data_IF_026692844120
#
_entry.id   IF_026692844120
#
_cell.length_a   1.000
_cell.length_b   1.000
_cell.length_c   1.000
_cell.angle_alpha   90.00
_cell.angle_beta   90.00
_cell.angle_gamma   90.00
#
_symmetry.space_group_name_H-M   'P 1'
#
loop_
_entity.id
_entity.type
_entity.pdbx_description
1 polymer ?
#
# COMPACT_ATOMS: atom_id res chain seq x y z
N UNK A 1 -35.28 -7.91 -24.34
CA UNK A 1 -34.30 -8.55 -23.32
C UNK A 1 -34.20 -7.11 -21.86
N UNK A 2 -35.14 -7.44 -20.83
CA UNK A 2 -34.79 -6.38 -20.18
C UNK A 2 -33.34 -6.76 -19.38
N UNK A 3 -32.31 -5.94 -18.92
CA UNK A 3 -31.45 -6.07 -18.15
C UNK A 3 -31.94 -5.77 -16.97
N UNK A 4 -31.19 -6.73 -15.92
CA UNK A 4 -31.59 -6.32 -14.08
C UNK A 4 -30.61 -5.46 -13.70
N UNK A 5 -31.11 -4.41 -13.54
CA UNK A 5 -30.64 -3.01 -12.81
C UNK A 5 -30.78 -3.27 -11.46
N UNK A 6 -31.06 -4.20 -10.95
CA UNK A 6 -31.38 -4.79 -9.32
C UNK A 6 -30.58 -4.62 -8.39
N UNK A 7 -29.18 -4.38 -8.69
CA UNK A 7 -28.06 -5.30 -7.74
C UNK A 7 -27.43 -4.15 -7.06
N UNK A 8 -27.55 -2.86 -7.34
CA UNK A 8 -27.04 -1.50 -6.68
C UNK A 8 -27.71 -1.05 -5.78
N UNK A 9 -29.05 -1.13 -5.91
CA UNK A 9 -30.04 -0.25 -5.15
C UNK A 9 -29.64 -0.65 -3.64
N UNK A 10 -29.75 -1.61 -3.27
CA UNK A 10 -29.50 -2.51 -1.64
C UNK A 10 -28.46 -2.35 -0.91
N UNK A 11 -26.90 -1.79 -1.19
CA UNK A 11 -26.55 -1.49 -0.42
C UNK A 11 -26.36 0.13 -0.16
N UNK A 12 -27.04 0.77 -0.85
CA UNK A 12 -27.05 2.18 -0.47
C UNK A 12 -27.93 2.46 0.28
N UNK A 13 -29.24 1.74 0.36
CA UNK A 13 -30.37 2.07 0.85
C UNK A 13 -29.86 1.53 2.54
N UNK A 14 -29.20 0.46 2.76
CA UNK A 14 -28.61 0.02 3.74
C UNK A 14 -27.67 1.07 3.91
N UNK A 15 -26.96 1.43 3.84
CA UNK A 15 -26.00 2.88 4.22
C UNK A 15 -27.22 3.97 4.36
N UNK A 16 -28.27 4.52 3.60
CA UNK A 16 -29.06 5.14 4.24
C UNK A 16 -29.77 5.16 5.66
N UNK A 17 -30.35 3.88 5.64
CA UNK A 17 -30.80 3.29 6.63
C UNK A 17 -29.99 3.42 7.91
N UNK A 18 -28.52 2.86 8.05
CA UNK A 18 -27.70 3.07 9.14
C UNK A 18 -27.73 4.71 9.32
N UNK A 19 -27.79 5.81 9.02
CA UNK A 19 -27.18 7.06 9.10
C UNK A 19 -28.46 7.75 9.34
N UNK A 20 -30.11 7.07 9.27
CA UNK A 20 -30.81 7.71 10.01
C UNK A 20 -31.59 6.95 11.13
N UNK A 21 -30.80 5.87 11.58
CA UNK A 21 -30.54 5.46 12.91
C UNK A 21 -29.91 5.93 13.78
N UNK A 22 -28.61 6.54 13.34
CA UNK A 22 -27.70 7.03 14.15
C UNK A 22 -26.73 6.01 14.56
N UNK A 23 -26.97 4.70 14.13
CA UNK A 23 -26.20 3.37 14.06
C UNK A 23 -24.30 3.53 13.96
N UNK A 24 -24.15 4.81 13.25
CA UNK A 24 -22.62 4.84 12.66
C UNK A 24 -21.74 4.74 13.77
N UNK A 25 -21.97 4.45 15.02
CA UNK A 25 -21.03 4.81 16.00
C UNK A 25 -20.69 3.27 17.06
N UNK A 26 -21.40 2.25 16.36
CA UNK A 26 -21.92 0.54 16.85
C UNK A 26 -20.70 -0.48 16.05
N UNK A 27 -19.51 -0.72 16.45
CA UNK A 27 -18.57 -1.36 15.98
C UNK A 27 -19.24 -2.73 15.81
N UNK A 28 -19.94 -3.45 16.50
CA UNK A 28 -20.33 -4.61 16.60
C UNK A 28 -21.59 -4.86 15.69
N UNK A 29 -22.45 -3.90 15.34
CA UNK A 29 -23.25 -4.27 14.45
C UNK A 29 -22.42 -3.57 12.99
N UNK A 30 -22.10 -3.18 12.68
CA UNK A 30 -20.88 -3.08 11.56
C UNK A 30 -20.30 -4.22 11.09
N UNK A 31 -19.47 -5.04 12.29
CA UNK A 31 -18.87 -6.58 11.86
C UNK A 31 -19.72 -7.50 11.51
N UNK A 32 -20.97 -7.34 12.45
CA UNK A 32 -22.48 -8.24 12.13
C UNK A 32 -22.84 -8.37 10.72
N UNK A 33 -22.68 -7.14 9.98
CA UNK A 33 -23.25 -6.65 8.95
C UNK A 33 -22.14 -7.27 7.69
N UNK A 34 -20.90 -6.62 7.98
CA UNK A 34 -19.27 -7.23 7.65
C UNK A 34 -19.60 -8.84 7.16
N UNK A 35 -20.12 -9.31 8.62
CA UNK A 35 -19.82 -11.49 8.43
C UNK A 35 -21.37 -11.73 7.79
N UNK A 36 -22.14 -11.08 7.88
CA UNK A 36 -23.57 -11.42 7.24
C UNK A 36 -23.50 -11.44 5.45
N UNK A 37 -22.74 -10.44 5.11
CA UNK A 37 -22.92 -10.26 3.60
C UNK A 37 -21.36 -10.26 2.88
N UNK A 38 -20.84 -11.26 3.73
CA UNK A 38 -19.22 -12.04 2.94
C UNK A 38 -18.39 -10.52 2.77
N UNK A 39 -18.72 -9.23 3.36
CA UNK A 39 -17.78 -8.39 2.95
C UNK A 39 -16.60 -7.99 4.01
N UNK A 40 -16.10 -9.67 3.91
CA UNK A 40 -14.50 -9.81 4.49
C UNK A 40 -13.36 -8.70 3.74
N UNK A 41 -14.11 -7.63 3.28
CA UNK A 41 -12.98 -6.47 3.06
C UNK A 41 -12.86 -5.88 4.33
N UNK A 42 -11.59 -6.50 4.87
CA UNK A 42 -10.74 -5.57 6.38
C UNK A 42 -10.29 -4.45 5.95
N UNK A 43 -10.84 -3.11 5.49
CA UNK A 43 -10.72 -2.35 4.97
C UNK A 43 -9.72 -1.70 6.53
N UNK A 44 -8.78 -1.47 6.69
CA UNK A 44 -7.74 -1.25 8.03
C UNK A 44 -8.10 0.01 7.02
N UNK A 45 -8.46 1.11 8.27
CA UNK A 45 -8.78 2.26 8.36
C UNK A 45 -7.19 2.93 9.16
N UNK A 46 -6.61 4.75 8.82
CA UNK A 46 -5.76 4.78 9.64
C UNK A 46 -6.12 4.49 11.15
N UNK A 47 -7.05 4.38 11.52
CA UNK A 47 -7.54 4.64 13.43
C UNK A 47 -7.67 3.36 13.76
N UNK A 48 -6.84 1.91 13.06
CA UNK A 48 -6.90 0.52 13.32
C UNK A 48 -5.58 0.46 13.29
N UNK A 49 -4.41 1.77 13.14
CA UNK A 49 -3.18 1.29 13.12
C UNK A 49 -2.42 1.99 14.71
N UNK A 50 -1.77 1.31 15.52
CA UNK A 50 -1.48 1.78 16.27
C UNK A 50 -0.70 2.84 16.41
N UNK A 51 -0.52 3.79 17.41
CA UNK A 51 0.35 4.82 17.79
C UNK A 51 1.59 4.47 17.59
N UNK A 52 2.59 5.18 16.92
CA UNK A 52 3.98 5.08 17.14
C UNK A 52 4.86 4.96 18.12
N UNK A 53 5.52 3.40 18.60
CA UNK A 53 5.86 3.33 19.57
C UNK A 53 7.32 2.99 19.76
N UNK A 54 8.27 3.74 19.16
CA UNK A 54 9.29 3.80 18.66
C UNK A 54 10.32 2.60 17.87
N UNK A 55 9.00 1.73 17.00
CA UNK A 55 9.51 0.30 15.90
C UNK A 55 9.43 0.99 14.90
N UNK A 56 9.87 0.79 13.60
CA UNK A 56 9.90 1.19 12.45
C UNK A 56 8.93 0.34 11.89
N UNK A 57 8.02 -0.33 12.31
CA UNK A 57 7.02 -1.42 11.63
C UNK A 57 5.86 -1.65 12.89
N UNK A 58 4.38 -2.21 12.52
CA UNK A 58 3.80 -2.87 13.65
C UNK A 58 2.98 -3.97 12.31
N UNK A 59 2.41 -4.72 13.15
CA UNK A 59 2.33 -5.80 12.69
C UNK A 59 0.65 -5.50 12.88
N UNK A 60 -0.61 -6.08 11.99
CA UNK A 60 -1.76 -5.57 11.84
C UNK A 60 -2.40 -7.10 11.21
N UNK A 61 -3.63 -7.70 11.78
CA UNK A 61 -4.44 -8.58 11.28
C UNK A 61 -3.47 -10.05 11.56
N UNK A 62 -3.07 -9.84 12.43
CA UNK A 62 -2.15 -11.43 12.71
C UNK A 62 -1.33 -11.63 11.70
N UNK A 63 -0.39 -10.48 11.35
CA UNK A 63 0.38 -10.76 10.43
C UNK A 63 0.02 -11.69 9.10
N UNK A 64 -1.48 -11.10 8.72
CA UNK A 64 -1.88 -12.33 7.82
C UNK A 64 -2.17 -10.91 6.56
N UNK A 65 -1.66 -11.07 5.29
CA UNK A 65 -2.08 -10.38 4.15
C UNK A 65 -3.55 -10.83 3.74
N UNK A 66 -4.34 -9.38 3.38
CA UNK A 66 -5.34 -9.52 2.88
C UNK A 66 -5.10 -9.78 1.22
N UNK A 67 -5.99 -10.65 1.02
CA UNK A 67 -6.54 -10.84 -0.99
C UNK A 67 -6.92 -11.79 -1.18
N UNK A 68 -7.72 -11.15 -1.94
CA UNK A 68 -9.06 -12.44 -2.93
C UNK A 68 -8.58 -13.37 -3.16
N UNK A 69 -9.76 -14.07 -3.48
CA UNK A 69 -9.52 -15.36 -4.10
C UNK A 69 -9.45 -15.69 -5.35
N UNK A 70 -9.31 -14.45 -5.96
CA UNK A 70 -9.37 -14.02 -7.53
C UNK A 70 -8.32 -13.14 -7.57
N UNK A 71 -7.74 -12.65 -6.29
CA UNK A 71 -6.00 -11.96 -6.43
C UNK A 71 -5.05 -12.92 -6.65
N UNK A 72 -5.19 -14.25 -6.22
CA UNK A 72 -4.32 -15.55 -6.08
C UNK A 72 -3.69 -15.72 -7.45
N UNK A 73 -2.81 -15.89 -8.16
CA UNK A 73 -2.10 -15.61 -9.27
C UNK A 73 -0.69 -15.63 -9.13
N UNK A 74 -0.28 -16.82 -10.33
CA UNK A 74 1.76 -17.08 -10.18
C UNK A 74 1.75 -16.01 -11.95
N UNK A 75 1.18 -15.10 -12.29
CA UNK A 75 1.36 -14.43 -13.34
C UNK A 75 1.75 -13.61 -13.17
N UNK A 76 2.98 -12.77 -13.46
CA UNK A 76 3.76 -11.69 -13.18
C UNK A 76 2.84 -10.91 -13.38
N UNK A 77 2.81 -9.31 -12.83
CA UNK A 77 2.30 -8.15 -12.96
C UNK A 77 2.86 -7.16 -12.32
N UNK A 78 2.72 -6.12 -12.75
CA UNK A 78 3.02 -4.61 -11.90
C UNK A 78 1.74 -3.64 -12.36
N UNK A 79 1.30 -2.69 -11.25
CA UNK A 79 0.08 -1.70 -11.44
C UNK A 79 0.47 -0.91 -10.31
N UNK A 80 0.31 0.29 -10.98
CA UNK A 80 0.20 1.21 -10.08
C UNK A 80 -0.30 2.23 -10.17
N UNK A 81 -1.27 3.23 -9.39
CA UNK A 81 -2.59 3.72 -9.72
C UNK A 81 -1.60 5.13 -10.31
N UNK A 82 -2.48 5.68 -10.80
CA UNK A 82 -2.43 7.17 -11.50
C UNK A 82 -2.24 7.71 -10.04
N UNK A 83 -1.23 9.54 -10.64
CA UNK A 83 -1.07 10.14 -9.07
C UNK A 83 -2.40 10.31 -9.23
N UNK A 84 -2.60 11.51 -7.90
CA UNK A 84 -3.74 12.75 -7.85
C UNK A 84 -3.52 13.43 -8.46
N UNK A 85 -4.58 14.25 -7.93
CA UNK A 85 -4.52 16.08 -8.24
C UNK A 85 -3.37 16.65 -7.42
N UNK A 86 -3.20 16.26 -6.36
CA UNK A 86 -2.06 16.52 -5.93
C UNK A 86 -0.78 16.13 -5.77
N UNK A 87 -0.66 15.00 -7.19
CA UNK A 87 0.74 14.58 -7.79
C UNK A 87 0.98 13.89 -6.77
N UNK A 88 0.69 12.89 -5.39
CA UNK A 88 0.55 11.98 -4.98
C UNK A 88 0.63 10.70 -5.79
N UNK A 89 1.79 9.49 -5.66
CA UNK A 89 1.19 8.32 -5.69
C UNK A 89 0.13 7.82 -4.87
N UNK A 90 -0.52 6.80 -5.11
CA UNK A 90 -1.34 5.74 -4.79
C UNK A 90 -1.38 4.50 -4.71
N UNK A 91 -1.65 3.46 -4.77
CA UNK A 91 -1.30 2.09 -4.70
C UNK A 91 -0.61 1.51 -5.51
N UNK A 92 0.17 0.71 -5.09
CA UNK A 92 1.44 -0.16 -5.68
C UNK A 92 1.16 -1.65 -5.98
N UNK A 93 0.99 -2.23 -7.00
CA UNK A 93 0.78 -3.70 -6.29
C UNK A 93 1.33 -4.48 -7.88
N UNK A 94 1.95 -5.80 -6.89
CA UNK A 94 3.02 -7.07 -8.35
C UNK A 94 2.57 -8.13 -7.58
N UNK A 95 2.56 -9.16 -8.79
CA UNK A 95 2.87 -10.58 -8.37
C UNK A 95 4.60 -10.56 -9.11
N UNK A 96 4.76 -10.50 -8.11
CA UNK A 96 6.72 -10.60 -8.16
C UNK A 96 6.95 -12.17 -8.14
N UNK A 97 7.85 -12.00 -9.12
CA UNK A 97 8.75 -13.44 -9.59
C UNK A 97 10.31 -12.82 -10.06
N UNK A 98 10.62 -13.85 -10.01
CA UNK A 98 12.21 -14.07 -10.89
C UNK A 98 12.35 -13.39 -12.16
N UNK A 99 11.04 -13.23 -13.00
CA UNK A 99 11.31 -12.42 -14.20
C UNK A 99 11.10 -10.96 -14.17
N UNK A 100 10.71 -10.69 -13.35
CA UNK A 100 10.70 -9.10 -12.75
C UNK A 100 11.62 -8.93 -12.64
N UNK A 101 13.01 -9.47 -11.56
CA UNK A 101 14.09 -8.75 -11.17
C UNK A 101 14.84 -8.50 -11.60
N UNK A 102 15.67 -7.01 -11.37
CA UNK A 102 16.38 -6.60 -11.92
C UNK A 102 17.49 -7.42 -12.91
N UNK A 103 17.92 -6.97 -14.00
CA UNK A 103 18.93 -7.73 -14.92
C UNK A 103 20.05 -6.72 -15.28
N UNK A 104 19.73 -5.66 -14.69
CA UNK A 104 20.92 -4.63 -14.49
C UNK A 104 20.94 -3.75 -13.45
N UNK A 105 22.01 -2.56 -13.14
CA UNK A 105 22.49 -2.35 -12.60
C UNK A 105 21.67 -0.94 -12.28
N UNK A 106 20.68 -0.43 -10.63
CA UNK A 106 20.25 1.42 -10.26
C UNK A 106 20.89 2.06 -11.30
N UNK A 107 20.04 2.57 -11.82
CA UNK A 107 20.20 4.34 -12.08
C UNK A 107 19.51 5.18 -11.47
N UNK A 108 20.16 6.31 -11.40
CA UNK A 108 19.61 7.68 -10.80
C UNK A 108 18.54 7.93 -11.26
N UNK A 109 17.68 8.35 -10.06
CA UNK A 109 16.49 8.62 -10.25
C UNK A 109 16.30 10.22 -9.70
N UNK A 110 17.33 11.03 -9.45
CA UNK A 110 17.50 12.37 -9.51
C UNK A 110 16.57 13.21 -9.62
N UNK A 111 16.36 13.12 -10.92
CA UNK A 111 15.42 13.78 -11.94
C UNK A 111 13.78 13.89 -11.33
N UNK A 112 13.60 12.85 -10.40
CA UNK A 112 12.11 12.46 -10.50
C UNK A 112 11.99 13.44 -8.34
N UNK A 113 10.48 14.33 -8.66
CA UNK A 113 10.49 14.97 -7.44
C UNK A 113 9.55 14.56 -6.78
N UNK A 114 8.83 13.60 -6.07
CA UNK A 114 7.95 12.64 -5.75
C UNK A 114 7.02 14.12 -4.87
N UNK A 115 5.57 14.13 -4.71
CA UNK A 115 4.98 15.56 -4.08
C UNK A 115 5.53 15.77 -2.60
N UNK A 116 5.76 16.89 -2.23
CA UNK A 116 6.04 17.03 -1.21
C UNK A 116 7.85 17.08 -1.34
N UNK A 117 8.48 16.92 -2.08
CA UNK A 117 9.84 16.53 -2.04
C UNK A 117 10.73 17.75 -1.82
N UNK A 118 11.34 18.21 -0.69
CA UNK A 118 12.32 19.03 -0.33
C UNK A 118 13.80 18.31 0.18
N UNK A 119 14.82 19.15 -0.06
CA UNK A 119 16.38 18.57 0.77
C UNK A 119 16.45 18.96 2.35
N UNK A 120 16.38 18.37 3.35
CA UNK A 120 16.69 18.73 4.52
C UNK A 120 17.82 17.55 5.19
N UNK A 121 19.05 18.52 5.62
CA UNK A 121 19.50 17.68 5.86
C UNK A 121 20.15 18.05 7.90
N UNK A 122 20.51 17.12 8.34
CA UNK A 122 20.62 16.59 10.10
C UNK A 122 21.93 15.62 9.88
N UNK A 123 22.46 16.06 10.95
CA UNK A 123 24.04 15.07 11.41
C UNK A 123 23.80 14.11 12.23
N UNK A 124 22.57 13.79 12.63
CA UNK A 124 21.79 12.98 13.77
C UNK A 124 21.27 11.57 12.30
N UNK A 125 21.78 11.92 11.16
CA UNK A 125 20.25 11.29 10.12
C UNK A 125 21.68 10.92 9.36
N UNK A 126 21.64 8.83 9.20
CA UNK A 126 22.13 8.34 8.21
C UNK A 126 22.46 9.12 7.28
N UNK A 127 23.59 9.06 6.27
CA UNK A 127 23.47 9.48 4.98
C UNK A 127 23.06 11.16 5.21
N UNK A 128 22.87 11.84 6.27
CA UNK A 128 22.69 13.29 6.70
C UNK A 128 21.04 13.73 6.27
N UNK A 129 20.65 13.24 4.70
CA UNK A 129 19.48 13.44 4.16
C UNK A 129 18.25 13.06 4.63
N UNK A 130 17.53 13.96 5.36
CA UNK A 130 16.07 13.27 6.19
C UNK A 130 15.38 12.81 5.04
N UNK A 131 15.08 13.01 4.14
CA UNK A 131 14.33 12.49 2.97
C UNK A 131 14.73 12.24 1.71
N UNK A 132 14.04 10.87 1.41
CA UNK A 132 14.36 9.88 0.36
C UNK A 132 13.23 9.71 -0.91
N UNK A 133 13.56 9.67 -2.11
CA UNK A 133 13.02 8.80 -2.64
C UNK A 133 12.78 7.17 -2.64
N UNK A 134 11.51 7.20 -1.87
CA UNK A 134 11.37 5.89 -1.71
C UNK A 134 10.31 5.35 -2.93
N UNK A 135 10.87 3.67 -2.82
CA UNK A 135 10.08 3.24 -3.84
C UNK A 135 9.32 2.05 -2.96
N UNK A 136 7.74 2.34 -3.86
CA UNK A 136 6.71 1.89 -3.31
C UNK A 136 7.33 0.60 -3.21
N UNK A 137 7.23 -0.62 -4.56
CA UNK A 137 8.17 -1.62 -4.94
C UNK A 137 9.47 -1.25 -4.90
N UNK A 138 10.51 -2.15 -4.36
CA UNK A 138 11.27 -1.62 -4.27
C UNK A 138 12.39 -2.29 -5.37
N UNK A 139 13.57 -1.25 -5.71
CA UNK A 139 13.69 -2.11 -7.24
C UNK A 139 14.61 -3.12 -7.19
N UNK A 140 15.00 -3.81 -6.63
CA UNK A 140 15.45 -4.96 -5.94
C UNK A 140 14.99 -5.93 -6.77
N UNK A 141 12.79 -5.78 -6.68
CA UNK A 141 11.89 -6.64 -6.87
C UNK A 141 11.48 -7.04 -8.00
N UNK A 142 11.25 -5.39 -8.53
CA UNK A 142 10.70 -5.28 -10.22
C UNK A 142 11.39 -4.39 -10.99
N UNK A 143 12.71 -4.36 -10.73
CA UNK A 143 13.78 -3.35 -11.71
C UNK A 143 12.99 -2.37 -12.29
N UNK A 144 12.12 -1.62 -11.69
CA UNK A 144 10.68 -0.23 -11.93
C UNK A 144 12.21 0.51 -11.42
N UNK A 145 12.54 1.57 -12.18
CA UNK A 145 13.42 2.56 -11.29
C UNK A 145 13.23 3.68 -11.45
N UNK A 146 12.21 4.74 -12.22
CA UNK A 146 11.98 6.22 -12.54
C UNK A 146 10.89 6.46 -13.00
N UNK A 147 9.80 5.53 -12.13
CA UNK A 147 8.48 5.83 -12.08
C UNK A 147 7.69 6.51 -11.09
N UNK A 148 7.42 7.69 -11.96
CA UNK A 148 6.63 8.81 -10.70
C UNK A 148 5.70 7.97 -9.84
N UNK A 149 4.68 7.15 -10.15
CA UNK A 149 4.34 6.32 -9.68
C UNK A 149 4.45 5.46 -8.33
N UNK A 150 5.38 5.13 -8.91
CA UNK A 150 6.18 3.98 -7.54
C UNK A 150 6.99 4.92 -6.49
N UNK A 151 7.02 6.02 -6.51
CA UNK A 151 7.73 6.85 -5.98
C UNK A 151 6.89 7.77 -5.31
N UNK A 152 7.54 8.56 -3.54
CA UNK A 152 7.23 9.25 -2.78
C UNK A 152 8.35 9.76 -1.99
N UNK A 153 7.94 10.80 -1.54
CA UNK A 153 9.11 11.50 -0.48
C UNK A 153 8.66 10.64 1.07
N UNK A 154 9.62 9.98 1.61
CA UNK A 154 9.22 9.42 3.18
C UNK A 154 11.29 9.82 3.56
N UNK A 155 10.67 9.42 4.62
CA UNK A 155 11.80 9.91 5.62
C UNK A 155 13.00 8.53 5.47
N UNK A 156 14.46 8.81 5.79
CA UNK A 156 15.58 8.13 6.09
C UNK A 156 15.30 6.79 6.37
N UNK A 157 14.74 6.84 7.18
CA UNK A 157 14.47 5.96 8.52
C UNK A 157 13.50 4.77 8.17
N UNK A 158 12.12 5.20 7.31
CA UNK A 158 11.13 5.04 6.93
C UNK A 158 11.78 4.24 5.45
N UNK A 159 12.65 4.35 4.41
CA UNK A 159 13.09 3.71 3.48
C UNK A 159 13.66 2.37 4.10
N UNK A 160 15.15 2.65 4.88
CA UNK A 160 15.95 1.42 5.25
C UNK A 160 15.64 0.90 6.61
N UNK A 161 14.62 1.11 7.33
CA UNK A 161 14.58 0.61 8.59
C UNK A 161 13.22 0.06 8.89
N UNK A 162 12.35 0.63 7.92
CA UNK A 162 10.96 0.01 7.56
C UNK A 162 10.91 -1.05 6.58
N UNK A 163 10.30 -0.33 5.14
CA UNK A 163 10.34 -0.75 3.97
C UNK A 163 11.29 -1.98 3.39
N UNK A 164 12.36 -1.58 3.53
CA UNK A 164 13.47 -2.57 3.10
C UNK A 164 13.68 -3.43 3.74
N UNK A 165 13.33 -3.81 5.00
CA UNK A 165 13.37 -5.29 5.43
C UNK A 165 12.20 -6.17 4.93
N UNK A 166 10.96 -5.53 4.61
CA UNK A 166 10.40 -6.58 3.70
C UNK A 166 10.93 -6.63 2.39
N UNK A 167 11.04 -5.69 1.40
CA UNK A 167 11.62 -6.08 0.70
C UNK A 167 12.99 -6.93 0.46
N UNK A 168 13.85 -7.05 1.32
CA UNK A 168 14.93 -8.07 1.34
C UNK A 168 13.81 -9.71 1.37
N UNK A 169 13.37 -9.33 2.76
CA UNK A 169 12.41 -10.47 2.88
C UNK A 169 11.57 -11.49 1.42
N UNK A 170 11.40 -10.48 0.62
CA UNK A 170 10.98 -10.87 -0.32
C UNK A 170 11.77 -11.25 -1.57
N UNK A 171 12.44 -10.23 -1.31
CA UNK A 171 13.89 -11.09 -2.57
C UNK A 171 14.25 -12.30 -2.16
N UNK A 172 14.86 -12.29 -0.52
CA UNK A 172 15.26 -13.43 -0.69
C UNK A 172 14.67 -15.02 -0.93
N UNK A 173 13.22 -14.44 -0.66
CA UNK A 173 12.25 -15.53 -0.64
C UNK A 173 11.94 -16.32 -2.26
N UNK A 174 12.24 -15.03 -3.06
CA UNK A 174 11.88 -15.11 -4.62
C UNK A 174 13.00 -15.97 -5.12
N UNK A 175 14.39 -15.62 -4.66
CA UNK A 175 15.46 -15.96 -5.02
C UNK A 175 15.92 -17.51 -4.79
N UNK A 176 15.47 -17.93 -3.66
CA UNK A 176 15.98 -19.08 -2.84
C UNK A 176 14.87 -20.32 -3.42
N UNK A 177 13.55 -19.99 -3.50
CA UNK A 177 12.47 -20.71 -3.89
C UNK A 177 12.35 -20.94 -5.27
N UNK A 178 12.13 -19.51 -5.97
CA UNK A 178 11.81 -19.47 -7.77
C UNK A 178 9.97 -19.09 -7.11
N UNK A 179 9.41 -19.11 -6.55
CA UNK A 179 8.03 -19.25 -6.06
C UNK A 179 8.01 -17.54 -6.49
N UNK A 180 6.27 -17.07 -6.59
CA UNK A 180 5.81 -15.71 -6.56
C UNK A 180 4.99 -15.04 -5.23
N UNK A 181 5.80 -14.17 -5.33
CA UNK A 181 4.95 -13.08 -3.99
C UNK A 181 3.73 -12.24 -4.42
N UNK A 182 2.31 -12.18 -4.22
CA UNK A 182 1.69 -11.11 -4.08
C UNK A 182 2.23 -9.76 -3.21
N UNK A 183 2.33 -8.72 -3.69
CA UNK A 183 3.04 -8.08 -2.90
C UNK A 183 2.61 -6.19 -3.44
N UNK A 184 1.26 -5.76 -2.34
CA UNK A 184 0.64 -4.73 -2.17
C UNK A 184 1.15 -3.80 -1.54
N UNK A 185 1.43 -2.13 -1.77
CA UNK A 185 1.25 -1.40 -0.64
C UNK A 185 0.41 -0.58 -0.74
N UNK A 186 -0.15 -0.25 -0.02
CA UNK A 186 -0.79 0.80 0.69
C UNK A 186 -1.05 2.10 1.16
N UNK A 187 -1.22 3.21 0.44
CA UNK A 187 -0.89 4.52 0.71
C UNK A 187 -1.98 5.26 1.69
N UNK A 188 -2.15 5.66 3.27
CA UNK A 188 -3.22 5.88 3.56
C UNK A 188 -2.67 7.89 3.75
N UNK A 189 -3.58 9.06 3.26
CA UNK A 189 -3.21 10.10 3.55
C UNK A 189 -4.32 10.49 4.05
N UNK A 190 -3.81 11.49 5.59
CA UNK A 190 -4.56 12.00 6.42
C UNK A 190 -4.62 13.40 5.95
N UNK A 191 -5.58 13.98 5.73
CA UNK A 191 -5.56 15.61 5.49
C UNK A 191 -6.08 16.43 6.40
N UNK A 192 -5.48 17.23 7.44
CA UNK A 192 -5.35 17.84 8.21
C UNK A 192 -5.68 19.09 7.95
N UNK A 193 -6.84 19.26 7.68
CA UNK A 193 -7.67 20.84 7.43
C UNK A 193 -7.17 21.75 8.61
N UNK A 194 -6.33 22.99 8.85
CA UNK A 194 -6.17 23.97 9.64
C UNK A 194 -7.21 24.86 9.54
#
# INVERSE_FOLDING_TARGET
MKKKNGVVIFPILIIMIFSCLGLNGNEDIRNYFYDLFNINNVIYTIEDIPDYNGKPYVYINNNIPYFTEEEYTTKVFEKYSNLDYLKRAGTAYSCIGKELMPKEDRTSIGMIKPSGWHTVKYDIVDGKYLYNRCHLIGYQLTGENANEKNLITCTRYMNTSSMLIFENKVSKYIKETSNHVLYRVLLYIKVVIY
#
